data_IF_860700080443
#
_entry.id   IF_860700080443
#
_cell.length_a   1.000
_cell.length_b   1.000
_cell.length_c   1.000
_cell.angle_alpha   90.00
_cell.angle_beta   90.00
_cell.angle_gamma   90.00
#
_symmetry.space_group_name_H-M   'P 1'
#
loop_
_entity.id
_entity.type
_entity.pdbx_description
1 polymer ?
#
# COMPACT_ATOMS: atom_id res chain seq x y z
N UNK A 1 -5.92 -7.10 5.05
CA UNK A 1 -5.04 -6.12 4.71
C UNK A 1 -5.27 -5.89 2.86
N UNK A 2 -4.93 -4.33 2.55
CA UNK A 2 -5.35 -4.34 1.03
C UNK A 2 -3.61 -3.44 0.36
N UNK A 3 -2.99 -3.86 0.21
CA UNK A 3 -2.43 -3.16 -0.45
C UNK A 3 -1.39 -3.15 -1.59
N UNK A 4 -0.89 -1.89 -2.28
CA UNK A 4 -1.22 -1.62 -3.53
C UNK A 4 0.70 -0.99 -3.97
N UNK A 5 1.17 -1.69 -4.24
CA UNK A 5 2.20 -1.47 -5.22
C UNK A 5 2.50 -0.31 -6.11
N UNK A 6 3.50 0.77 -5.76
CA UNK A 6 3.96 1.75 -7.10
C UNK A 6 4.31 3.06 -5.95
N UNK A 7 4.83 4.10 -6.77
CA UNK A 7 5.37 5.42 -6.09
C UNK A 7 4.05 6.00 -5.33
N UNK A 8 4.54 7.06 -4.72
CA UNK A 8 3.52 8.00 -3.85
C UNK A 8 2.42 8.56 -4.79
N UNK A 9 3.36 9.17 -6.25
CA UNK A 9 2.38 9.54 -7.45
C UNK A 9 1.35 8.51 -7.61
N UNK A 10 1.87 7.45 -8.04
CA UNK A 10 1.09 6.48 -8.86
C UNK A 10 -0.01 5.79 -7.92
N UNK A 11 0.16 6.00 -6.13
CA UNK A 11 -1.07 5.60 -5.41
C UNK A 11 -2.32 6.66 -4.97
N UNK A 12 -2.11 8.15 -5.41
CA UNK A 12 -2.50 9.26 -5.55
C UNK A 12 -3.63 9.11 -6.76
N UNK A 13 -2.92 8.71 -8.06
CA UNK A 13 -3.28 8.71 -9.36
C UNK A 13 -4.87 7.32 -9.22
N UNK A 14 -4.15 6.59 -8.17
CA UNK A 14 -4.87 5.14 -7.93
C UNK A 14 -6.16 5.60 -7.23
N UNK A 15 -6.19 6.36 -6.14
CA UNK A 15 -6.97 6.48 -5.59
C UNK A 15 -8.56 7.63 -6.28
N UNK A 16 -7.65 8.72 -7.11
CA UNK A 16 -8.48 8.65 -8.29
C UNK A 16 -9.29 8.05 -8.63
N UNK A 17 -8.36 7.18 -9.30
CA UNK A 17 -9.49 6.23 -10.15
C UNK A 17 -10.35 5.48 -9.26
N UNK A 18 -10.07 4.98 -8.32
CA UNK A 18 -10.97 4.25 -7.64
C UNK A 18 -12.02 5.28 -7.16
N UNK A 19 -11.94 6.15 -7.13
CA UNK A 19 -13.23 7.41 -6.72
C UNK A 19 -14.01 7.56 -8.22
N UNK A 20 -13.22 7.84 -9.43
CA UNK A 20 -14.15 7.64 -10.46
C UNK A 20 -15.08 6.29 -10.51
N UNK A 21 -14.76 5.46 -10.04
CA UNK A 21 -15.56 3.85 -10.36
C UNK A 21 -16.43 3.91 -9.04
N UNK A 22 -17.20 4.91 -8.56
CA UNK A 22 -17.91 5.26 -7.32
C UNK A 22 -17.60 4.42 -6.05
N UNK A 23 -16.18 4.05 -5.52
CA UNK A 23 -15.58 3.22 -4.57
C UNK A 23 -15.94 4.21 -3.33
N UNK A 24 -16.64 3.26 -2.31
CA UNK A 24 -16.66 4.40 -0.89
C UNK A 24 -15.67 4.96 -0.56
N UNK A 25 -15.46 6.14 -0.25
CA UNK A 25 -14.72 6.73 0.31
C UNK A 25 -13.95 5.96 1.91
N UNK A 26 -14.38 5.29 2.76
CA UNK A 26 -14.15 4.44 3.88
C UNK A 26 -13.10 3.49 3.09
N UNK A 27 -13.86 2.76 2.14
CA UNK A 27 -12.97 1.49 1.46
C UNK A 27 -11.41 1.88 0.63
N UNK A 28 -11.38 3.22 0.17
CA UNK A 28 -10.51 3.87 -0.71
C UNK A 28 -9.56 3.90 -0.01
N UNK A 29 -9.97 4.61 1.62
CA UNK A 29 -9.05 5.34 2.60
C UNK A 29 -8.40 4.00 3.42
N UNK A 30 -9.37 2.45 3.54
CA UNK A 30 -8.63 1.38 4.17
C UNK A 30 -7.46 0.85 2.68
N UNK A 31 -7.21 0.93 1.55
CA UNK A 31 -6.07 0.69 0.63
C UNK A 31 -4.95 1.38 1.24
N UNK A 32 -4.02 0.21 1.47
CA UNK A 32 -2.69 1.29 1.99
C UNK A 32 -2.01 0.57 0.41
N UNK A 33 -0.61 2.14 0.40
CA UNK A 33 -0.34 2.38 -0.38
C UNK A 33 0.52 4.00 -0.57
N UNK A 34 2.04 4.04 -0.73
CA UNK A 34 2.69 2.41 -1.08
C UNK A 34 2.72 1.51 -0.07
N UNK A 35 2.61 -0.24 -0.49
CA UNK A 35 2.75 -0.87 0.67
C UNK A 35 3.72 -0.92 0.78
N UNK A 36 4.76 -1.59 1.84
CA UNK A 36 6.05 -2.06 2.17
C UNK A 36 6.49 -0.88 3.43
N UNK A 37 7.16 -1.08 3.86
CA UNK A 37 7.99 -0.34 4.81
C UNK A 37 8.98 0.68 4.20
N UNK A 38 8.87 1.19 4.53
CA UNK A 38 10.30 2.76 3.91
C UNK A 38 11.65 2.38 4.40
N UNK A 39 12.18 1.29 3.35
CA UNK A 39 13.24 1.07 4.06
C UNK A 39 14.67 1.28 2.98
N UNK A 40 14.11 1.98 1.74
CA UNK A 40 14.84 2.45 0.55
C UNK A 40 14.76 1.58 -0.49
N UNK A 41 13.99 0.39 -0.33
CA UNK A 41 13.96 -0.88 -1.17
C UNK A 41 13.52 -0.62 -2.89
N UNK A 42 14.84 -1.04 -3.46
CA UNK A 42 14.74 -0.66 -4.81
C UNK A 42 14.59 -2.36 -6.21
N UNK A 43 15.23 -3.28 -5.25
CA UNK A 43 15.20 -4.73 -6.18
C UNK A 43 13.52 -4.94 -5.42
N UNK A 44 13.46 -6.20 -6.50
CA UNK A 44 12.09 -7.13 -6.17
C UNK A 44 12.27 -7.77 -5.13
N UNK A 45 13.50 -8.45 -4.16
CA UNK A 45 13.53 -9.11 -3.06
C UNK A 45 13.42 -8.01 -2.03
N UNK A 46 13.88 -6.77 -2.22
CA UNK A 46 13.61 -6.17 -0.86
C UNK A 46 12.72 -5.10 -1.23
N UNK A 47 11.92 -5.03 -1.95
CA UNK A 47 10.41 -4.62 -2.03
C UNK A 47 9.38 -5.99 -1.36
N UNK A 48 9.84 -7.28 -1.27
CA UNK A 48 9.32 -8.63 -1.20
C UNK A 48 9.30 -8.37 0.51
N UNK A 49 10.24 -8.37 1.55
CA UNK A 49 10.89 -7.94 2.50
C UNK A 49 10.16 -7.05 3.11
N UNK A 50 9.74 -5.65 2.64
CA UNK A 50 9.15 -4.42 3.01
C UNK A 50 7.87 -4.86 3.16
N UNK A 51 7.41 -5.70 2.50
CA UNK A 51 5.83 -6.01 2.58
C UNK A 51 5.78 -6.82 3.57
N UNK A 52 6.24 -8.04 3.61
CA UNK A 52 6.54 -9.16 4.35
C UNK A 52 6.96 -8.11 6.23
N UNK A 53 7.57 -7.04 6.25
CA UNK A 53 7.83 -6.70 7.49
C UNK A 53 6.59 -5.57 8.06
N UNK A 54 5.71 -5.44 6.99
CA UNK A 54 5.07 -4.35 7.34
C UNK A 54 3.50 -5.11 7.77
N UNK A 55 3.22 -6.44 6.89
CA UNK A 55 2.60 -7.52 7.16
C UNK A 55 2.26 -7.67 8.76
N UNK A 56 3.85 -8.41 9.26
CA UNK A 56 4.25 -8.57 10.56
C UNK A 56 3.40 -7.60 11.69
N UNK A 57 4.14 -6.39 11.17
CA UNK A 57 3.75 -5.19 12.17
C UNK A 57 2.53 -4.83 12.67
N UNK A 58 1.44 -4.97 11.00
CA UNK A 58 0.14 -4.76 11.46
C UNK A 58 -0.55 -6.12 11.99
N UNK A 59 -0.07 -7.05 11.97
CA UNK A 59 -0.72 -8.57 13.00
C UNK A 59 0.06 -8.39 14.25
N UNK A 60 1.09 -7.80 14.48
CA UNK A 60 1.72 -7.79 15.82
C UNK A 60 1.49 -6.58 16.39
N UNK A 61 0.97 -5.23 15.96
CA UNK A 61 0.74 -4.72 17.05
C UNK A 61 -0.74 -5.17 17.45
N UNK A 62 -0.75 -5.28 18.57
CA UNK A 62 -1.74 -5.42 19.03
C UNK A 62 -2.21 -3.88 19.88
#
# INVERSE_FOLDING_TARGET
YVGAIGSKKTDAARRERLALLDMPAAAINRLKGPVGLPIGSKSPPEIAISILAELVKIRSIK
#
